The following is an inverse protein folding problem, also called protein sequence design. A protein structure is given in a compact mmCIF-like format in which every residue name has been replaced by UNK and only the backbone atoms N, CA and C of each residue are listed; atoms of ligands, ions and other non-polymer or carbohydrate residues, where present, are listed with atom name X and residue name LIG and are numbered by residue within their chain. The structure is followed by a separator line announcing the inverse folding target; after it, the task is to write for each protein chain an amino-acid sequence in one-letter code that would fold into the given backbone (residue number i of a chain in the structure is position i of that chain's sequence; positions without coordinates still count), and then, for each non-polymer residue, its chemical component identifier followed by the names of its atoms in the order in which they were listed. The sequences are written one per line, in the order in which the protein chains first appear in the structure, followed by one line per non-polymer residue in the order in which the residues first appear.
data_IF_270956584500
#
_entry.id   IF_270956584500
#
_cell.length_a   1.000
_cell.length_b   1.000
_cell.length_c   1.000
_cell.angle_alpha   90.00
_cell.angle_beta   90.00
_cell.angle_gamma   90.00
#
_symmetry.space_group_name_H-M   'P 1'
#
loop_
_entity.id
_entity.type
_entity.pdbx_description
1 polymer ?
#
# COMPACT_ATOMS: atom_id res chain seq x y z
N UNK A 1 20.77 31.87 10.08
CA UNK A 1 21.11 32.01 8.52
C UNK A 1 21.90 30.73 8.01
N UNK A 2 22.74 29.80 9.25
CA UNK A 2 23.19 29.08 9.39
C UNK A 2 22.29 27.33 8.90
N UNK A 3 21.31 27.31 9.44
CA UNK A 3 20.56 26.31 8.98
C UNK A 3 19.45 25.39 7.79
N UNK A 4 19.69 26.77 6.55
CA UNK A 4 18.93 27.02 5.62
C UNK A 4 20.41 26.03 4.14
N UNK A 5 21.45 26.03 4.88
CA UNK A 5 22.77 25.88 4.13
C UNK A 5 22.89 23.92 4.08
N UNK A 6 22.79 23.60 6.18
CA UNK A 6 22.49 22.53 5.81
C UNK A 6 21.74 21.33 5.76
N UNK A 7 20.48 22.09 5.69
CA UNK A 7 19.28 20.85 5.01
C UNK A 7 19.55 21.28 3.38
N UNK A 8 20.04 21.56 2.67
CA UNK A 8 20.33 21.87 1.45
C UNK A 8 21.92 20.94 0.80
N UNK A 9 22.44 20.27 1.64
CA UNK A 9 23.43 19.69 1.54
C UNK A 9 23.02 18.26 2.00
N UNK A 10 21.92 18.00 3.50
CA UNK A 10 21.59 16.96 3.86
C UNK A 10 20.23 16.47 3.48
N UNK A 11 20.03 17.59 2.66
CA UNK A 11 18.43 16.92 2.50
C UNK A 11 17.31 17.17 3.63
N UNK A 12 16.18 17.64 3.64
CA UNK A 12 15.17 17.59 4.61
C UNK A 12 14.96 16.46 5.37
N UNK A 13 14.12 16.22 6.65
CA UNK A 13 14.01 14.98 7.01
C UNK A 13 12.60 14.22 6.19
N UNK A 14 12.15 14.96 5.55
CA UNK A 14 10.78 14.31 4.26
C UNK A 14 11.64 13.90 3.85
N UNK A 15 12.32 14.64 2.83
CA UNK A 15 13.52 13.68 1.55
C UNK A 15 14.03 12.86 1.76
N UNK A 16 14.96 12.28 3.10
CA UNK A 16 15.46 11.40 3.86
C UNK A 16 14.12 10.21 4.13
N UNK A 17 13.03 10.63 4.48
CA UNK A 17 12.47 9.87 4.38
C UNK A 17 11.61 9.12 2.99
N UNK A 18 11.22 10.10 2.32
CA UNK A 18 11.11 9.62 1.48
C UNK A 18 11.66 8.02 0.20
N UNK A 19 13.16 8.92 0.36
CA UNK A 19 14.55 8.45 -0.05
C UNK A 19 14.89 6.78 -0.10
N UNK A 20 14.48 6.71 2.10
CA UNK A 20 14.03 5.34 2.54
C UNK A 20 12.82 4.52 1.68
N UNK A 21 11.72 5.51 1.16
CA UNK A 21 10.86 4.86 0.78
C UNK A 21 11.25 4.34 -0.57
N UNK A 22 11.58 4.55 -1.38
CA UNK A 22 11.90 4.45 -2.78
C UNK A 22 12.86 2.73 -2.63
N UNK A 23 13.84 2.80 -2.02
CA UNK A 23 14.45 1.52 -1.76
C UNK A 23 13.05 0.28 -1.34
N UNK A 24 12.23 0.62 -0.81
CA UNK A 24 11.02 -0.23 -0.43
C UNK A 24 10.48 -0.50 -2.05
N UNK A 25 10.35 0.95 -2.64
CA UNK A 25 9.44 0.67 -4.13
C UNK A 25 10.25 -0.22 -4.82
N UNK A 26 11.57 -0.02 -4.89
CA UNK A 26 12.47 -0.98 -5.40
C UNK A 26 12.60 -2.61 -5.13
N UNK A 27 12.02 -2.57 -4.28
CA UNK A 27 11.51 -3.80 -4.06
C UNK A 27 10.49 -4.61 -4.17
N UNK A 28 9.20 -3.66 -4.29
CA UNK A 28 8.03 -3.73 -4.71
C UNK A 28 7.65 -4.13 -6.15
N UNK A 29 8.46 -3.25 -6.85
CA UNK A 29 8.63 -3.58 -8.19
C UNK A 29 9.32 -4.87 -8.65
N UNK A 30 10.68 -4.94 -8.29
CA UNK A 30 10.83 -6.54 -8.41
C UNK A 30 10.37 -7.83 -8.29
N UNK A 31 8.99 -7.73 -7.46
CA UNK A 31 7.97 -8.82 -7.27
C UNK A 31 7.38 -8.56 -7.96
N UNK A 32 6.88 -7.77 -9.27
CA UNK A 32 6.08 -7.70 -10.13
C UNK A 32 5.72 -8.93 -11.23
N UNK A 33 7.22 -9.31 -11.77
CA UNK A 33 7.19 -10.47 -12.44
C UNK A 33 6.71 -11.62 -12.41
N UNK A 34 7.23 -11.73 -11.03
CA UNK A 34 6.76 -12.97 -10.33
C UNK A 34 5.46 -13.46 -9.75
N UNK A 35 4.34 -11.98 -9.69
CA UNK A 35 3.34 -12.06 -9.18
C UNK A 35 2.32 -12.20 -10.25
N UNK A 36 3.12 -11.18 -11.38
CA UNK A 36 2.04 -11.43 -12.85
C UNK A 36 2.31 -13.20 -13.35
N UNK A 37 2.93 -13.45 -12.84
CA UNK A 37 3.23 -14.94 -13.58
C UNK A 37 2.27 -15.93 -12.69
N UNK A 38 1.74 -15.44 -11.45
CA UNK A 38 0.41 -16.42 -11.14
C UNK A 38 -0.72 -16.25 -11.69
N UNK A 39 -1.14 -17.23 -11.13
CA UNK A 39 -2.81 -17.28 -11.32
C UNK A 39 -3.75 -16.94 -10.46
N UNK A 40 -5.18 -16.60 -10.83
CA UNK A 40 -6.07 -15.23 -9.42
C UNK A 40 -5.87 -16.44 -8.53
N UNK A 41 -5.89 -17.85 -8.79
CA UNK A 41 -6.16 -18.70 -7.25
C UNK A 41 -4.91 -18.30 -6.37
N UNK A 42 -3.56 -18.63 -6.94
CA UNK A 42 -2.48 -18.38 -6.52
C UNK A 42 -2.12 -16.70 -5.82
N UNK A 43 -2.62 -16.06 -6.47
CA UNK A 43 -2.37 -14.62 -5.94
C UNK A 43 -3.28 -14.41 -4.53
N UNK A 44 -4.11 -14.87 -4.69
CA UNK A 44 -5.10 -15.00 -3.82
C UNK A 44 -4.86 -15.81 -2.16
N UNK A 45 -3.88 -17.02 -2.89
CA UNK A 45 -3.41 -17.61 -1.51
C UNK A 45 -2.52 -16.75 -1.23
N UNK A 46 -2.11 -15.69 -1.74
CA UNK A 46 -0.86 -14.75 -0.86
C UNK A 46 -1.91 -14.62 0.55
N UNK A 47 -2.70 -14.00 0.56
CA UNK A 47 -3.80 -13.21 2.21
C UNK A 47 -3.13 -14.62 2.55
N UNK A 48 -3.55 -15.88 2.83
CA UNK A 48 -3.56 -16.76 3.61
C UNK A 48 -2.23 -17.30 3.81
N UNK A 49 -1.32 -17.07 3.35
CA UNK A 49 0.29 -17.13 2.97
C UNK A 49 0.56 -15.94 4.36
N UNK A 50 0.41 -14.58 3.80
CA UNK A 50 0.60 -13.96 4.78
C UNK A 50 0.03 -14.05 6.10
N UNK A 51 -1.39 -14.45 6.41
CA UNK A 51 -2.21 -14.56 7.92
C UNK A 51 -1.12 -15.71 8.44
N UNK A 52 -0.76 -16.64 7.61
CA UNK A 52 0.20 -18.09 8.19
C UNK A 52 1.73 -17.45 8.74
N UNK A 53 2.02 -16.50 8.05
CA UNK A 53 3.42 -16.22 8.56
C UNK A 53 3.43 -15.15 9.70
N UNK A 54 1.96 -14.06 10.01
CA UNK A 54 1.88 -13.72 11.25
C UNK A 54 1.37 -14.08 12.24
N UNK A 55 0.63 -15.44 12.18
CA UNK A 55 0.42 -16.57 12.84
C UNK A 55 2.01 -17.28 13.64
N UNK A 56 2.54 -17.36 12.64
CA UNK A 56 3.91 -17.59 12.95
C UNK A 56 5.28 -16.98 13.41
N UNK A 57 4.47 -15.68 13.70
CA UNK A 57 5.24 -14.57 14.65
C UNK A 57 6.08 -13.61 14.04
N UNK A 58 6.08 -13.52 12.44
CA UNK A 58 6.35 -12.49 11.56
C UNK A 58 6.12 -10.95 11.69
N UNK A 59 6.43 -10.10 11.75
CA UNK A 59 6.26 -8.50 12.15
C UNK A 59 5.46 -8.01 10.69
N UNK A 60 4.64 -7.27 10.78
CA UNK A 60 3.89 -7.09 9.73
C UNK A 60 4.40 -6.02 8.93
N UNK A 61 5.50 -5.43 9.22
CA UNK A 61 6.19 -4.47 8.27
C UNK A 61 7.28 -5.44 7.56
N UNK A 62 7.48 -6.49 8.37
CA UNK A 62 8.31 -7.66 7.07
C UNK A 62 7.49 -7.78 5.65
N UNK A 63 6.16 -7.78 5.83
CA UNK A 63 5.14 -8.53 5.29
C UNK A 63 4.97 -7.08 3.84
N UNK A 64 5.47 -5.73 4.44
CA UNK A 64 4.59 -5.00 3.92
C UNK A 64 4.83 -4.56 2.07
N UNK A 65 6.62 -5.58 1.44
CA UNK A 65 6.96 -5.03 0.47
C UNK A 65 5.92 -6.30 -0.42
N UNK A 66 6.04 -7.42 -0.02
CA UNK A 66 5.34 -8.59 -0.57
C UNK A 66 3.60 -8.36 -0.41
N UNK A 67 3.04 -7.74 0.59
CA UNK A 67 1.56 -7.52 0.72
C UNK A 67 1.25 -6.18 -0.40
N UNK A 68 2.17 -5.22 -0.58
CA UNK A 68 1.76 -3.95 -1.21
C UNK A 68 2.26 -4.74 -2.47
N UNK A 69 2.99 -5.40 -3.38
CA UNK A 69 3.29 -6.02 -4.51
C UNK A 69 1.78 -6.78 -4.96
N UNK A 70 1.23 -7.71 -3.60
CA UNK A 70 0.47 -8.73 -4.42
C UNK A 70 -1.19 -7.58 -4.34
N UNK A 71 -1.36 -6.25 -3.52
CA UNK A 71 -2.25 -5.30 -3.46
C UNK A 71 -2.62 -4.87 -5.24
N UNK A 72 -1.57 -4.36 -5.47
CA UNK A 72 -0.54 -3.52 -7.06
C UNK A 72 -1.33 -4.47 -8.10
N UNK A 73 -0.45 -5.72 -8.04
CA UNK A 73 -1.34 -6.91 -9.17
C UNK A 73 -2.85 -7.18 -9.48
N UNK A 74 -3.35 -7.31 -7.77
CA UNK A 74 -4.82 -7.51 -7.46
C UNK A 74 -5.45 -6.40 -8.38
N UNK A 75 -4.75 -4.82 -8.08
CA UNK A 75 -5.45 -3.79 -8.52
C UNK A 75 -5.46 -3.53 -10.22
N UNK A 76 -4.07 -3.90 -10.38
CA UNK A 76 -4.17 -4.23 -11.92
C UNK A 76 -5.03 -5.06 -12.52
N UNK A 77 -5.56 -6.16 -12.35
CA UNK A 77 -6.36 -7.39 -12.94
C UNK A 77 -7.59 -6.54 -12.27
N UNK A 78 -8.01 -6.63 -11.41
CA UNK A 78 -9.81 -6.30 -10.93
C UNK A 78 -10.07 -5.43 -11.63
N UNK A 79 -9.10 -4.17 -11.04
CA UNK A 79 -9.49 -2.47 -11.23
C UNK A 79 -8.94 -2.39 -12.84
N UNK A 80 -7.95 -2.86 -13.51
CA UNK A 80 -7.39 -1.85 -14.74
C UNK A 80 -6.50 -0.64 -14.09
N UNK A 81 -6.30 -0.83 -12.54
CA UNK A 81 -5.52 0.34 -12.04
C UNK A 81 -4.01 -0.94 -11.48
N UNK A 82 -2.79 -0.17 -12.46
CA UNK A 82 -1.69 -0.29 -11.52
C UNK A 82 -1.07 0.65 -10.58
N UNK A 83 -0.80 0.64 -8.99
CA UNK A 83 -0.67 1.57 -8.90
C UNK A 83 0.96 2.26 -9.26
N UNK A 84 0.79 3.72 -9.45
CA UNK A 84 2.13 4.32 -9.54
C UNK A 84 3.02 3.98 -8.22
N UNK A 85 4.35 4.61 -8.33
CA UNK A 85 5.51 4.34 -7.33
C UNK A 85 5.12 5.38 -6.19
N UNK A 86 4.73 6.35 -6.82
CA UNK A 86 4.20 7.75 -5.80
C UNK A 86 3.24 7.24 -5.21
N UNK A 87 2.28 6.60 -5.37
CA UNK A 87 0.69 5.48 -4.61
C UNK A 87 1.42 4.87 -3.79
N UNK A 88 2.32 3.96 -4.15
CA UNK A 88 3.23 3.23 -2.85
C UNK A 88 3.66 3.94 -1.80
N UNK A 89 4.26 5.03 -2.14
CA UNK A 89 4.95 6.19 -1.05
C UNK A 89 3.65 6.45 -0.19
N UNK A 90 3.03 7.12 -0.82
CA UNK A 90 1.21 6.99 -0.08
C UNK A 90 1.15 6.08 0.51
N UNK A 91 0.79 5.08 0.06
CA UNK A 91 0.63 3.74 0.93
C UNK A 91 1.55 3.91 2.27
N UNK A 92 2.84 3.47 2.15
CA UNK A 92 4.02 3.53 3.34
C UNK A 92 3.44 4.14 3.80
N UNK A 93 3.36 6.12 3.72
CA UNK A 93 3.20 7.19 4.83
C UNK A 93 1.96 6.53 5.67
N UNK A 94 0.70 6.19 4.71
CA UNK A 94 -0.11 5.70 5.45
C UNK A 94 -0.08 4.72 6.80
N UNK A 95 0.68 3.50 6.33
CA UNK A 95 0.97 2.61 7.42
C UNK A 95 1.89 2.81 8.40
N UNK A 96 2.51 4.14 8.16
CA UNK A 96 3.62 4.55 9.00
C UNK A 96 2.50 4.97 10.16
N UNK A 97 1.51 5.66 10.12
CA UNK A 97 0.89 6.50 11.14
C UNK A 97 0.76 7.74 10.33
N UNK A 98 1.04 8.51 9.43
CA UNK A 98 1.52 9.44 9.01
C UNK A 98 0.68 10.30 7.85
N UNK A 99 0.23 11.14 7.52
CA UNK A 99 -0.19 11.92 6.90
C UNK A 99 0.28 12.20 4.95
N UNK A 100 -0.31 11.34 4.32
CA UNK A 100 -0.17 11.23 2.93
C UNK A 100 -0.72 12.28 2.14
N UNK A 101 0.48 13.92 2.33
CA UNK A 101 -0.56 14.57 1.28
C UNK A 101 0.19 14.49 -0.15
N UNK A 102 -1.23 14.36 -0.87
CA UNK A 102 -0.97 13.75 -2.35
C UNK A 102 -1.85 15.12 -2.95
N UNK A 103 -1.85 15.14 -4.38
CA UNK A 103 -3.00 16.45 -5.56
C UNK A 103 -4.04 15.30 -5.95
N UNK A 104 -5.09 16.43 -5.64
CA UNK A 104 -6.43 15.59 -6.43
C UNK A 104 -6.03 15.07 -7.43
N UNK A 105 -6.65 14.06 -7.96
CA UNK A 105 -6.10 13.13 -9.09
C UNK A 105 -5.11 12.12 -8.78
N UNK A 106 -4.23 12.19 -7.90
CA UNK A 106 -3.33 11.43 -8.11
C UNK A 106 -3.49 9.77 -7.24
N UNK A 107 -4.82 9.40 -7.06
CA UNK A 107 -5.87 8.32 -7.01
C UNK A 107 -5.47 7.82 -5.52
N UNK A 108 -5.83 9.00 -4.38
CA UNK A 108 -5.65 9.04 -3.08
C UNK A 108 -6.77 7.59 -2.24
N UNK A 109 -7.89 7.36 -2.88
CA UNK A 109 -9.01 6.14 -2.87
C UNK A 109 -7.89 4.93 -3.10
N UNK A 110 -7.76 4.89 -3.86
CA UNK A 110 -6.70 3.27 -4.50
C UNK A 110 -5.37 3.62 -3.45
N UNK A 111 -5.00 4.49 -3.30
CA UNK A 111 -3.09 4.20 -2.30
C UNK A 111 -4.06 3.90 -0.67
N UNK A 112 -4.66 3.95 -0.40
CA UNK A 112 -5.51 4.01 0.89
C UNK A 112 -5.50 2.11 0.98
N UNK A 113 -5.66 1.16 -0.29
CA UNK A 113 -6.02 0.17 0.02
C UNK A 113 -5.00 -0.80 0.35
N UNK A 114 -3.75 -0.03 -0.64
CA UNK A 114 -2.51 -0.94 0.04
C UNK A 114 -2.00 -0.90 1.84
N UNK A 115 -2.45 0.10 2.68
CA UNK A 115 -1.97 0.27 4.16
C UNK A 115 -3.41 -0.86 4.30
N UNK A 116 -4.58 -0.29 4.13
CA UNK A 116 -5.82 -1.06 4.51
C UNK A 116 -5.45 -2.77 4.49
N UNK A 117 -5.13 -3.49 3.43
CA UNK A 117 -5.36 -4.53 3.03
C UNK A 117 -4.06 -4.90 4.36
N UNK A 118 -2.90 -4.61 4.36
CA UNK A 118 -1.53 -4.92 5.19
C UNK A 118 -2.38 -4.79 6.35
N UNK A 119 -2.72 -3.72 6.94
CA UNK A 119 -3.38 -3.71 8.47
C UNK A 119 -4.87 -4.66 9.01
N UNK A 120 -5.25 -4.99 7.69
CA UNK A 120 -6.51 -5.81 7.62
C UNK A 120 -5.63 -7.26 8.03
N UNK A 121 -5.29 -7.81 7.59
CA UNK A 121 -4.33 -9.07 7.80
C UNK A 121 -4.39 -10.01 9.31
N UNK A 122 -4.16 -9.25 10.50
CA UNK A 122 -4.28 -9.82 11.36
C UNK A 122 -5.59 -9.81 11.42
N UNK A 123 -6.62 -9.72 10.95
CA UNK A 123 -7.80 -9.86 11.69
C UNK A 123 -8.72 -8.74 12.46
N UNK A 124 -7.93 -7.68 12.68
CA UNK A 124 -8.55 -6.43 13.83
C UNK A 124 -9.11 -5.97 13.40
N UNK A 125 -9.75 -5.53 11.85
CA UNK A 125 -10.70 -4.95 11.60
C UNK A 125 -9.67 -3.56 10.77
N UNK A 126 -9.78 -2.49 9.67
CA UNK A 126 -9.38 -1.40 9.24
C UNK A 126 -10.77 -0.66 9.04
N UNK A 127 -10.43 1.21 10.14
CA UNK A 127 -11.19 1.97 9.75
C UNK A 127 -11.06 3.24 8.53
N UNK A 128 -12.30 2.98 7.30
CA UNK A 128 -11.54 3.96 6.72
C UNK A 128 -12.54 5.21 6.63
N UNK A 129 -12.11 6.48 7.44
CA UNK A 129 -13.12 7.44 7.17
C UNK A 129 -13.12 8.39 6.40
N UNK A 130 -14.53 8.61 6.21
CA UNK A 130 -14.88 9.95 4.37
C UNK A 130 -15.68 11.18 5.29
N UNK A 131 -15.35 11.40 4.37
CA UNK A 131 -16.40 12.93 4.98
C UNK A 131 -18.12 12.73 4.84
N UNK A 132 -18.08 12.00 4.08
CA UNK A 132 -19.85 11.57 4.32
C UNK A 132 -20.18 10.42 3.53
N UNK A 133 -21.37 10.21 3.94
CA UNK A 133 -22.12 8.61 3.30
C UNK A 133 -22.18 8.36 2.31
N UNK A 134 -22.17 9.03 1.34
CA UNK A 134 -22.22 9.00 -0.42
C UNK A 134 -20.52 8.48 -0.75
N UNK A 135 -19.67 8.89 -0.02
CA UNK A 135 -18.44 8.89 -0.08
C UNK A 135 -18.19 7.43 0.00
N UNK A 136 -18.31 6.92 1.68
CA UNK A 136 -18.29 5.92 2.44
C UNK A 136 -18.82 4.96 1.52
N UNK A 137 -19.60 4.34 0.95
CA UNK A 137 -20.84 3.56 0.01
C UNK A 137 -19.63 3.46 -1.66
N UNK A 138 -19.94 4.56 -2.17
CA UNK A 138 -19.14 4.86 -3.06
C UNK A 138 -17.78 3.94 -3.03
N UNK A 139 -16.99 4.23 -2.20
CA UNK A 139 -15.53 4.29 -2.38
C UNK A 139 -15.48 2.53 -1.58
N UNK A 140 -16.27 2.11 -0.37
CA UNK A 140 -16.86 0.74 -0.49
C UNK A 140 -17.22 -0.36 -1.88
N UNK A 141 -18.27 0.18 -2.55
CA UNK A 141 -18.43 -0.34 -3.59
C UNK A 141 -17.55 -0.55 -4.64
N UNK A 142 -16.41 0.50 -4.67
CA UNK A 142 -15.56 0.18 -5.87
C UNK A 142 -14.51 -1.07 -5.11
N UNK A 143 -14.02 -0.40 -3.95
CA UNK A 143 -12.96 -0.78 -3.60
C UNK A 143 -13.11 -2.76 -3.16
N UNK A 144 -14.72 -3.08 -2.59
CA UNK A 144 -15.26 -4.33 -2.27
C UNK A 144 -14.57 -5.21 -3.32
N UNK A 145 -14.52 -4.97 -4.63
CA UNK A 145 -13.90 -5.87 -5.73
C UNK A 145 -12.28 -5.96 -5.92
N UNK A 146 -11.12 -5.14 -5.18
CA UNK A 146 -10.17 -5.84 -4.99
C UNK A 146 -10.39 -6.69 -3.66
N UNK A 147 -11.26 -6.03 -2.60
CA UNK A 147 -10.87 -6.67 -1.24
C UNK A 147 -11.30 -8.28 -1.20
N UNK A 148 -12.42 -8.21 -1.73
CA UNK A 148 -12.79 -9.50 -2.11
C UNK A 148 -12.58 -10.31 -3.17
N UNK A 149 -11.73 -10.40 -3.96
CA UNK A 149 -10.99 -10.49 -4.98
C UNK A 149 -9.64 -11.63 -4.22
N UNK A 150 -9.14 -10.55 -3.53
CA UNK A 150 -8.43 -10.96 -2.23
C UNK A 150 -8.72 -11.85 -0.83
N UNK A 151 -9.91 -11.83 -0.45
CA UNK A 151 -10.02 -12.49 0.85
C UNK A 151 -9.97 -11.56 2.28
#
# INVERSE_FOLDING_TARGET
MMTNFLSRIFGSRNERSVKKMRVVVERINALENTLAALDDAALRAKTDEFRQRIAAGTALEELLPDAFAVVREASKRILGMRHFDVQLIGGMVLNDGKIAEMRTGEGKTLVATLAVYLNALPGNGVHVITVNDYLARRDSAWMVKLYGFLG
#
